data_IF_009325336818
#
_entry.id   IF_009325336818
#
_cell.length_a   1.000
_cell.length_b   1.000
_cell.length_c   1.000
_cell.angle_alpha   90.00
_cell.angle_beta   90.00
_cell.angle_gamma   90.00
#
_symmetry.space_group_name_H-M   'P 1'
#
loop_
_entity.id
_entity.type
_entity.pdbx_description
1 polymer ?
#
# COMPACT_ATOMS: atom_id res chain seq x y z
N UNK A 1 -10.94 -7.82 18.94
CA UNK A 1 -12.26 -7.88 18.15
C UNK A 1 -11.07 -7.41 16.91
N UNK A 2 -11.04 -8.06 16.04
CA UNK A 2 -10.10 -7.28 14.43
C UNK A 2 -11.30 -6.78 13.49
N UNK A 3 -11.54 -6.14 12.33
CA UNK A 3 -12.15 -5.60 11.15
C UNK A 3 -12.26 -6.42 10.03
N UNK A 4 -10.93 -6.95 10.20
CA UNK A 4 -10.36 -8.12 9.24
C UNK A 4 -9.66 -9.16 9.59
N UNK A 5 -9.87 -10.19 9.40
CA UNK A 5 -9.01 -11.70 8.90
C UNK A 5 -8.72 -12.05 7.84
N UNK A 6 -7.23 -12.74 7.56
CA UNK A 6 -7.08 -13.39 6.34
C UNK A 6 -6.31 -14.74 6.74
N UNK A 7 -6.83 -15.33 5.58
CA UNK A 7 -6.74 -16.91 6.02
C UNK A 7 -5.21 -16.98 5.20
N UNK A 8 -4.58 -18.09 5.47
CA UNK A 8 -3.07 -18.65 4.21
C UNK A 8 -3.53 -18.79 2.89
N UNK A 9 -4.84 -19.05 2.75
CA UNK A 9 -5.43 -19.05 1.20
C UNK A 9 -5.52 -17.99 0.53
N UNK A 10 -5.43 -16.52 1.35
CA UNK A 10 -5.81 -15.27 0.81
C UNK A 10 -4.45 -14.88 -0.21
N UNK A 11 -4.10 -14.73 -1.15
CA UNK A 11 -3.33 -13.40 -1.53
C UNK A 11 -3.05 -12.24 -1.04
N UNK A 12 -2.31 -11.72 -1.39
CA UNK A 12 -2.13 -9.85 -1.39
C UNK A 12 -2.75 -9.11 -2.21
N UNK A 13 -3.52 -9.75 -3.23
CA UNK A 13 -4.12 -8.77 -4.03
C UNK A 13 -5.48 -8.62 -3.12
N UNK A 14 -6.16 -9.92 -3.07
CA UNK A 14 -7.38 -10.27 -1.71
C UNK A 14 -7.08 -8.94 -0.76
N UNK A 15 -5.76 -9.02 -0.27
CA UNK A 15 -5.71 -8.07 1.07
C UNK A 15 -5.91 -6.61 0.76
N UNK A 16 -5.36 -6.33 -0.37
CA UNK A 16 -5.39 -5.02 -0.95
C UNK A 16 -6.97 -4.72 -1.28
N UNK A 17 -7.54 -5.04 -1.74
CA UNK A 17 -8.84 -5.17 -2.24
C UNK A 17 -9.87 -4.58 -1.44
N UNK A 18 -9.47 -5.67 0.14
CA UNK A 18 -10.28 -5.71 0.91
C UNK A 18 -9.92 -4.32 1.73
N UNK A 19 -8.77 -4.18 2.19
CA UNK A 19 -8.09 -3.19 3.04
C UNK A 19 -7.34 -1.47 2.27
N UNK A 20 -6.69 -1.76 1.57
CA UNK A 20 -6.07 -0.38 1.09
C UNK A 20 -7.09 -0.13 -0.23
N UNK A 21 -7.62 -0.59 -0.59
CA UNK A 21 -8.79 -0.01 -1.61
C UNK A 21 -9.50 1.23 -1.50
N UNK A 22 -10.33 1.46 -0.12
CA UNK A 22 -10.82 2.08 0.01
C UNK A 22 -10.43 3.06 0.45
N UNK A 23 -9.52 3.08 1.00
CA UNK A 23 -8.41 4.11 1.86
C UNK A 23 -7.81 5.04 0.58
N UNK A 24 -7.38 4.50 -0.50
CA UNK A 24 -7.32 5.71 -1.99
C UNK A 24 -8.33 6.13 -2.37
N UNK A 25 -9.60 6.63 -2.12
CA UNK A 25 -10.75 7.05 -2.16
C UNK A 25 -10.82 8.43 -1.32
N UNK A 26 -10.64 7.78 -0.28
CA UNK A 26 -10.36 9.08 1.50
C UNK A 26 -8.87 9.77 0.99
N UNK A 27 -8.19 8.99 0.16
CA UNK A 27 -7.17 9.96 0.01
C UNK A 27 -6.81 11.02 -1.85
N UNK A 28 -7.72 10.42 -2.33
CA UNK A 28 -8.38 11.53 -3.32
C UNK A 28 -9.12 12.72 -2.87
N UNK A 29 -10.00 12.48 -1.59
CA UNK A 29 -10.72 13.11 -1.02
C UNK A 29 -10.35 14.01 0.19
N UNK A 30 -9.09 14.54 -0.06
CA UNK A 30 -7.74 15.13 0.65
C UNK A 30 -7.81 14.88 2.07
N UNK A 31 -7.80 13.46 2.53
CA UNK A 31 -7.78 12.91 3.26
C UNK A 31 -5.98 11.78 3.93
N UNK A 32 -5.57 12.24 4.72
CA UNK A 32 -4.21 11.32 4.99
C UNK A 32 -4.54 9.82 5.47
N UNK A 33 -3.99 9.29 4.54
CA UNK A 33 -3.92 7.81 5.05
C UNK A 33 -2.83 6.79 5.42
N UNK A 34 -2.46 6.03 6.11
CA UNK A 34 -1.18 5.64 6.61
C UNK A 34 -1.36 4.02 6.98
N UNK A 35 -0.57 2.98 6.37
CA UNK A 35 -0.59 1.73 6.55
C UNK A 35 0.83 1.49 6.99
N UNK A 36 0.28 0.41 7.86
CA UNK A 36 1.52 -0.40 8.98
C UNK A 36 1.59 -1.72 8.83
N UNK A 37 2.61 -2.61 8.57
CA UNK A 37 2.44 -3.92 9.06
C UNK A 37 3.17 -3.85 9.95
N UNK A 38 2.59 -4.61 11.04
CA UNK A 38 3.01 -5.35 12.67
C UNK A 38 3.16 -6.95 12.56
N UNK A 39 3.73 -7.42 13.53
CA UNK A 39 3.88 -9.02 13.51
C UNK A 39 5.69 -8.84 13.59
N UNK A 40 5.51 -10.12 14.29
CA UNK A 40 7.14 -11.04 14.63
C UNK A 40 7.95 -11.25 13.66
N UNK A 41 9.52 -10.81 14.01
CA UNK A 41 10.47 -11.43 12.50
C UNK A 41 9.54 -12.76 11.76
N UNK A 42 9.81 -13.12 10.90
CA UNK A 42 9.69 -13.96 9.89
C UNK A 42 7.87 -13.86 9.26
N UNK A 43 6.75 -13.52 9.64
CA UNK A 43 5.87 -13.09 9.91
C UNK A 43 5.11 -12.75 8.66
N UNK A 44 5.68 -12.64 7.51
CA UNK A 44 5.82 -12.55 6.17
C UNK A 44 5.32 -10.66 5.87
N UNK A 45 5.69 -9.61 6.89
CA UNK A 45 5.19 -8.18 6.67
C UNK A 45 5.95 -7.97 5.62
N UNK A 46 6.81 -7.77 5.14
CA UNK A 46 7.99 -7.68 3.97
C UNK A 46 7.01 -8.33 3.02
N UNK A 47 6.99 -9.60 2.59
CA UNK A 47 5.81 -10.00 1.37
C UNK A 47 4.43 -9.56 1.30
N UNK A 48 3.64 -9.04 2.44
CA UNK A 48 3.17 -8.44 2.22
C UNK A 48 2.77 -7.07 1.54
N UNK A 49 3.37 -6.35 2.54
CA UNK A 49 3.74 -4.88 2.09
C UNK A 49 4.84 -4.66 0.54
N UNK A 50 5.37 -5.49 0.56
CA UNK A 50 6.60 -5.33 -0.82
C UNK A 50 6.02 -6.42 -1.68
N UNK A 51 5.96 -7.59 -1.42
CA UNK A 51 5.58 -8.77 -2.46
C UNK A 51 6.87 -9.29 -2.80
N UNK A 52 6.55 -10.32 -4.19
CA UNK A 52 7.68 -10.78 -4.86
C UNK A 52 6.72 -10.21 -6.29
N UNK A 53 8.11 -10.55 -7.55
CA UNK A 53 8.01 -10.67 -8.70
C UNK A 53 6.61 -11.04 -9.44
N UNK A 54 6.30 -12.27 -8.93
CA UNK A 54 4.88 -13.11 -9.09
C UNK A 54 3.81 -12.28 -8.66
N UNK A 55 3.99 -12.10 -6.88
CA UNK A 55 2.76 -11.45 -6.58
C UNK A 55 3.30 -10.56 -5.68
N UNK A 56 2.57 -9.06 -6.25
CA UNK A 56 2.72 -7.96 -6.07
C UNK A 56 2.22 -7.58 -4.68
N UNK A 57 2.99 -7.05 -3.57
CA UNK A 57 2.68 -6.25 -2.20
C UNK A 57 1.48 -5.27 -2.41
N UNK A 58 1.22 -5.21 -1.43
CA UNK A 58 0.08 -3.75 -1.08
C UNK A 58 0.73 -2.59 -1.38
N UNK A 59 1.94 -2.03 -1.55
CA UNK A 59 2.94 -1.44 -2.10
C UNK A 59 2.55 -1.13 -3.09
N UNK A 60 2.83 -1.78 -4.11
CA UNK A 60 2.54 -1.60 -5.61
C UNK A 60 1.60 -1.79 -6.11
N UNK A 61 0.53 -2.23 -5.64
CA UNK A 61 -0.84 -2.33 -6.02
C UNK A 61 -1.50 -1.08 -6.17
N UNK A 62 -0.92 -0.03 -4.59
CA UNK A 62 -1.96 1.14 -4.46
C UNK A 62 -1.14 1.96 -5.37
N UNK A 63 0.55 1.96 -5.31
CA UNK A 63 0.64 2.66 -6.57
C UNK A 63 0.15 2.96 -8.04
N UNK A 64 0.24 1.62 -8.25
CA UNK A 64 -0.71 1.29 -9.63
C UNK A 64 -1.99 1.76 -9.62
N UNK A 65 -2.90 1.51 -8.44
CA UNK A 65 -4.32 1.80 -8.87
C UNK A 65 -4.15 3.32 -8.26
N UNK A 66 -3.22 3.92 -7.95
CA UNK A 66 -3.29 5.59 -7.61
C UNK A 66 -2.86 6.02 -9.05
N UNK A 67 -2.09 6.17 -9.74
CA UNK A 67 -1.55 6.36 -10.61
C UNK A 67 -2.67 6.31 -11.72
N UNK A 68 -3.26 5.41 -11.56
CA UNK A 68 -4.33 5.23 -12.69
C UNK A 68 -5.59 5.89 -12.13
N UNK A 69 -5.88 6.07 -11.01
CA UNK A 69 -7.29 7.38 -10.24
C UNK A 69 -6.49 8.85 -10.76
N UNK A 70 -5.29 8.77 -10.41
CA UNK A 70 -4.73 10.35 -11.15
C UNK A 70 -4.75 10.27 -12.14
N UNK A 71 -4.69 9.92 -13.74
CA UNK A 71 -5.01 9.70 -14.72
C UNK A 71 -6.16 10.06 -15.19
N UNK A 72 -7.11 9.12 -14.81
CA UNK A 72 -8.54 9.40 -14.77
C UNK A 72 -8.78 10.82 -14.46
N UNK A 73 -8.63 11.65 -13.35
CA UNK A 73 -8.90 12.72 -13.02
C UNK A 73 -8.17 13.73 -13.70
N UNK A 74 -7.30 13.79 -14.13
CA UNK A 74 -6.29 14.70 -15.05
C UNK A 74 -7.28 14.51 -16.50
N UNK A 75 -7.39 13.65 -17.15
CA UNK A 75 -8.42 13.44 -18.34
C UNK A 75 -9.89 14.15 -18.10
N UNK A 76 -10.37 14.60 -16.81
CA UNK A 76 -11.51 15.40 -16.73
C UNK A 76 -11.20 16.89 -16.06
N UNK A 77 -10.31 17.00 -16.29
CA UNK A 77 -9.66 18.41 -16.00
C UNK A 77 -9.09 18.77 -14.82
N UNK A 78 -8.99 17.49 -14.06
CA UNK A 78 -8.09 18.13 -12.75
C UNK A 78 -6.73 17.88 -12.96
N UNK A 79 -5.56 19.01 -12.15
CA UNK A 79 -4.57 19.15 -11.90
C UNK A 79 -4.11 18.35 -10.72
N UNK A 80 -3.25 16.84 -11.27
CA UNK A 80 -2.86 16.50 -10.04
C UNK A 80 -1.23 16.48 -9.80
N UNK A 81 -0.29 16.67 -8.97
CA UNK A 81 0.95 16.44 -9.27
C UNK A 81 0.94 15.20 -8.07
N UNK A 82 1.83 14.22 -8.27
CA UNK A 82 2.09 13.30 -7.91
C UNK A 82 3.60 12.79 -7.54
N UNK A 83 4.08 13.00 -5.62
CA UNK A 83 5.70 12.47 -5.97
C UNK A 83 5.78 11.14 -5.13
N UNK A 84 6.55 10.04 -4.98
CA UNK A 84 6.69 8.90 -4.24
C UNK A 84 7.89 9.23 -3.64
N UNK A 85 8.19 8.81 -2.26
CA UNK A 85 9.73 9.17 -1.61
C UNK A 85 9.71 6.93 -0.57
N UNK A 86 10.91 6.77 -1.33
CA UNK A 86 11.18 5.63 -0.23
C UNK A 86 12.10 5.87 0.81
N UNK A 87 12.41 5.54 2.26
CA UNK A 87 12.97 5.88 2.98
C UNK A 87 13.25 4.46 3.82
N UNK A 88 14.65 3.73 3.95
CA UNK A 88 15.11 2.86 5.02
C UNK A 88 15.19 2.90 5.69
N UNK A 89 14.75 3.33 7.67
CA UNK A 89 15.70 3.49 8.62
C UNK A 89 16.69 2.59 9.32
N UNK A 90 17.89 2.33 9.74
CA UNK A 90 18.79 1.31 9.70
C UNK A 90 19.54 2.09 11.01
N UNK A 91 19.54 1.23 11.83
CA UNK A 91 20.39 1.35 12.79
C UNK A 91 21.85 2.01 12.66
N UNK A 92 22.69 2.94 12.76
CA UNK A 92 24.02 2.91 12.68
C UNK A 92 24.64 2.68 13.83
N UNK A 93 25.22 1.02 14.50
CA UNK A 93 26.17 0.92 15.44
C UNK A 93 27.26 1.74 15.15
N UNK A 94 27.95 3.26 15.54
CA UNK A 94 29.05 3.00 16.06
C UNK A 94 29.54 2.95 16.63
N UNK A 95 30.86 2.14 16.25
CA UNK A 95 31.99 1.55 17.17
C UNK A 95 33.18 2.48 17.54
#
# INVERSE_FOLDING_TARGET
>A
MFDQVFGEDKDNQYVFERTTKEMLTTLLDDCNCSIFAYGATGTSKTFTMLGCEDRPGVVSLTASKLYRRVGKLRSEGQSCDMAVAYMKKTRSYAT
#
